data_IF_122210120431
#
_entry.id   IF_122210120431
#
_cell.length_a   1.000
_cell.length_b   1.000
_cell.length_c   1.000
_cell.angle_alpha   90.00
_cell.angle_beta   90.00
_cell.angle_gamma   90.00
#
_symmetry.space_group_name_H-M   'P 1'
#
loop_
_entity.id
_entity.type
_entity.pdbx_description
1 polymer ?
#
# COMPACT_ATOMS: atom_id res chain seq x y z
N UNK A 1 8.88 14.91 -3.10
CA UNK A 1 10.62 14.30 -2.77
C UNK A 1 11.06 14.52 -1.31
N UNK A 2 10.98 15.49 -0.73
CA UNK A 2 11.56 15.48 0.17
C UNK A 2 10.78 15.39 1.69
N UNK A 3 9.41 15.13 1.20
CA UNK A 3 8.08 14.75 2.26
C UNK A 3 8.83 13.36 2.43
N UNK A 4 9.04 12.42 1.54
CA UNK A 4 9.42 11.50 1.43
C UNK A 4 10.96 10.69 3.01
N UNK A 5 11.70 11.76 2.67
CA UNK A 5 13.22 11.60 3.35
C UNK A 5 12.42 12.03 4.74
N UNK A 6 11.93 12.82 5.20
CA UNK A 6 11.23 13.11 6.27
C UNK A 6 10.28 12.39 6.82
N UNK A 7 8.80 11.42 6.36
CA UNK A 7 8.97 10.54 6.91
C UNK A 7 9.78 8.94 7.26
N UNK A 8 10.80 8.78 5.95
CA UNK A 8 11.48 7.87 6.78
C UNK A 8 12.22 7.60 7.47
N UNK A 9 12.76 9.03 7.37
CA UNK A 9 13.99 9.18 8.93
C UNK A 9 13.03 9.12 10.31
N UNK A 10 11.47 9.93 9.89
CA UNK A 10 10.92 10.00 11.18
C UNK A 10 10.54 8.23 11.31
N UNK A 11 10.18 7.55 10.62
CA UNK A 11 10.17 6.12 10.66
C UNK A 11 11.26 5.40 11.22
N UNK A 12 12.24 5.56 10.77
CA UNK A 12 13.83 5.26 11.48
C UNK A 12 14.22 5.23 12.67
N UNK A 13 13.16 6.53 13.28
CA UNK A 13 13.59 6.83 14.31
C UNK A 13 12.73 6.41 15.19
N UNK A 14 11.55 5.77 15.00
CA UNK A 14 10.25 5.27 15.63
C UNK A 14 10.83 3.66 15.91
N UNK A 15 11.02 3.27 14.63
CA UNK A 15 12.01 1.80 14.73
C UNK A 15 12.54 1.31 16.05
N UNK A 16 13.70 2.14 16.43
CA UNK A 16 14.21 2.44 17.13
C UNK A 16 14.10 2.21 18.98
N UNK A 17 12.83 2.65 19.39
CA UNK A 17 11.92 3.10 20.65
C UNK A 17 10.91 2.24 21.04
N UNK A 18 10.84 0.92 20.24
CA UNK A 18 9.71 0.94 20.59
C UNK A 18 9.40 -0.82 20.80
N UNK A 19 8.71 -1.83 21.51
CA UNK A 19 8.93 -3.70 21.43
C UNK A 19 8.18 -3.69 20.42
N UNK A 20 8.74 -4.98 19.81
CA UNK A 20 8.87 -5.27 18.28
C UNK A 20 7.13 -5.77 17.87
N UNK A 21 6.05 -5.99 19.16
CA UNK A 21 5.00 -6.38 18.47
C UNK A 21 3.88 -4.85 18.58
N UNK A 22 4.33 -3.57 19.40
CA UNK A 22 3.33 -2.54 19.49
C UNK A 22 4.17 -1.63 18.30
N UNK A 23 5.03 -1.87 17.85
CA UNK A 23 5.95 -0.86 16.82
C UNK A 23 5.11 -1.68 15.88
N UNK A 24 5.08 -3.01 14.92
CA UNK A 24 3.93 -3.64 14.13
C UNK A 24 2.79 -3.17 13.80
N UNK A 25 1.72 -3.45 15.19
CA UNK A 25 0.49 -2.78 14.90
C UNK A 25 0.58 -1.74 14.28
N UNK A 26 1.20 -0.28 15.12
CA UNK A 26 1.65 1.05 14.90
C UNK A 26 1.97 1.20 13.50
N UNK A 27 2.52 0.41 13.08
CA UNK A 27 2.91 0.75 11.16
C UNK A 27 2.05 0.07 10.42
N UNK A 28 1.29 -0.74 10.99
CA UNK A 28 -0.05 -1.63 10.06
C UNK A 28 -0.73 -0.44 10.08
N UNK A 29 -1.27 0.22 11.01
CA UNK A 29 -2.78 1.03 11.36
C UNK A 29 -2.38 2.35 10.68
N UNK A 30 -0.58 2.69 10.49
CA UNK A 30 -0.52 3.98 10.04
C UNK A 30 -0.42 3.73 8.49
N UNK A 31 0.11 2.55 7.88
CA UNK A 31 -0.06 2.69 6.36
C UNK A 31 -1.60 2.50 6.03
N UNK A 32 -2.26 1.42 6.94
CA UNK A 32 -4.16 1.39 6.45
C UNK A 32 -4.85 3.09 6.13
N UNK A 33 -4.07 3.79 7.18
CA UNK A 33 -4.82 4.79 7.80
C UNK A 33 -4.42 6.01 6.30
N UNK A 34 -3.30 5.97 5.37
CA UNK A 34 -2.36 6.51 4.49
C UNK A 34 -2.82 5.87 3.39
N UNK A 35 -3.35 4.98 3.13
CA UNK A 35 -3.77 4.19 1.77
C UNK A 35 -5.41 4.59 1.47
N UNK A 36 -6.24 4.79 2.82
CA UNK A 36 -7.94 5.53 3.09
C UNK A 36 -8.01 6.79 2.30
N UNK A 37 -6.78 7.49 2.71
CA UNK A 37 -6.64 9.03 2.48
C UNK A 37 -6.08 9.18 1.09
N UNK A 38 -5.25 8.31 1.09
CA UNK A 38 -5.14 8.11 -0.89
C UNK A 38 -6.05 7.59 -1.80
N UNK A 39 -7.05 6.98 -2.02
CA UNK A 39 -7.97 6.58 -2.23
C UNK A 39 -9.17 7.19 -2.67
N UNK A 40 -9.46 7.95 -1.48
CA UNK A 40 -10.38 8.97 -1.41
C UNK A 40 -9.81 10.46 -2.33
N UNK A 41 -8.70 11.02 -2.45
CA UNK A 41 -7.99 11.31 -3.25
C UNK A 41 -8.03 11.18 -4.54
N UNK A 42 -7.13 10.33 -5.19
CA UNK A 42 -7.56 9.04 -6.20
C UNK A 42 -8.93 9.37 -7.02
N UNK A 43 -10.13 9.01 -6.10
CA UNK A 43 -11.78 9.62 -6.46
C UNK A 43 -12.09 10.92 -6.87
N UNK A 44 -11.26 11.41 -5.87
CA UNK A 44 -11.07 13.23 -6.16
C UNK A 44 -10.90 13.25 -7.95
N UNK A 45 -9.93 13.11 -7.92
CA UNK A 45 -8.89 13.12 -9.21
C UNK A 45 -9.84 13.44 -10.65
N UNK A 46 -10.83 12.48 -10.17
CA UNK A 46 -11.77 12.67 -11.44
C UNK A 46 -12.30 13.49 -11.90
N UNK A 47 -12.80 14.71 -10.89
CA UNK A 47 -13.23 15.95 -11.08
C UNK A 47 -12.26 16.83 -11.56
N UNK A 48 -11.06 16.55 -11.58
CA UNK A 48 -9.87 17.57 -11.92
C UNK A 48 -9.94 17.67 -13.83
N UNK A 49 -10.12 18.77 -14.48
CA UNK A 49 -9.89 18.32 -16.14
C UNK A 49 -8.64 18.84 -16.74
N UNK A 50 -7.89 19.47 -15.74
CA UNK A 50 -6.96 20.45 -15.99
C UNK A 50 -5.32 19.42 -16.39
N UNK A 51 -4.72 18.99 -17.07
CA UNK A 51 -3.69 18.41 -17.22
C UNK A 51 -2.34 18.52 -16.61
N UNK A 52 -2.29 19.97 -15.96
CA UNK A 52 -1.48 20.11 -14.66
C UNK A 52 -1.51 20.03 -13.62
N UNK A 53 -2.72 19.99 -13.29
CA UNK A 53 -3.44 19.82 -12.17
C UNK A 53 -3.48 18.00 -11.67
N UNK A 54 -3.64 17.23 -13.14
CA UNK A 54 -3.69 16.05 -13.02
C UNK A 54 -2.15 15.02 -12.68
N UNK A 55 -1.81 15.80 -13.52
CA UNK A 55 -0.01 15.61 -13.20
C UNK A 55 0.40 15.84 -11.96
N UNK A 56 0.62 16.72 -10.98
CA UNK A 56 0.72 17.12 -10.20
C UNK A 56 -0.07 16.02 -8.64
N UNK A 57 -1.31 15.66 -8.84
CA UNK A 57 -1.83 14.61 -7.87
C UNK A 57 -1.23 13.54 -8.55
N UNK A 58 -1.29 12.93 -9.57
CA UNK A 58 -0.85 11.70 -9.50
C UNK A 58 0.76 11.45 -9.13
N UNK A 59 1.63 12.84 -9.43
CA UNK A 59 3.00 12.79 -8.67
C UNK A 59 3.08 12.90 -7.17
N UNK A 60 2.21 13.08 -6.74
CA UNK A 60 1.54 13.35 -5.12
C UNK A 60 1.23 11.04 -4.65
N UNK A 61 -0.11 11.02 -5.20
CA UNK A 61 -0.33 9.60 -5.68
C UNK A 61 0.45 8.91 -5.45
N UNK A 62 1.46 8.73 -6.78
CA UNK A 62 2.64 8.22 -6.52
C UNK A 62 3.84 7.88 -5.66
N UNK A 63 3.94 9.12 -4.68
CA UNK A 63 4.53 9.09 -3.68
C UNK A 63 4.19 8.40 -2.74
N UNK A 64 3.21 8.71 -2.41
CA UNK A 64 2.19 8.22 -1.35
C UNK A 64 2.19 6.59 -1.15
N UNK A 65 2.11 6.08 -2.26
CA UNK A 65 1.90 4.86 -2.52
C UNK A 65 2.90 3.97 -2.21
N UNK A 66 4.04 4.29 -2.70
CA UNK A 66 5.26 4.25 -2.82
C UNK A 66 6.00 4.08 -1.01
N UNK A 67 5.53 5.02 -0.06
CA UNK A 67 6.04 5.23 0.78
C UNK A 67 4.92 4.16 2.03
N UNK A 68 3.81 3.73 1.68
CA UNK A 68 3.20 2.62 2.67
C UNK A 68 3.83 1.22 1.55
N UNK A 69 4.14 1.20 0.39
CA UNK A 69 4.85 -0.57 -0.39
C UNK A 69 6.01 -0.67 0.98
N UNK A 70 6.97 0.32 0.89
CA UNK A 70 8.52 0.03 2.00
C UNK A 70 8.12 -0.19 2.79
N UNK A 71 7.07 0.25 3.94
CA UNK A 71 6.49 0.12 5.03
C UNK A 71 6.09 -1.47 5.44
N UNK A 72 4.84 -1.72 4.12
CA UNK A 72 4.40 -2.95 4.25
C UNK A 72 5.67 -4.28 3.88
N UNK A 73 6.95 -3.76 3.15
CA UNK A 73 8.12 -4.66 3.02
C UNK A 73 8.60 -4.73 4.17
N UNK A 74 8.64 -3.70 5.41
CA UNK A 74 9.19 -3.86 6.31
C UNK A 74 8.81 -4.53 7.20
N UNK A 75 7.06 -4.49 7.33
CA UNK A 75 6.43 -5.13 8.11
C UNK A 75 6.53 -6.80 8.20
N UNK A 76 6.21 -7.19 6.60
CA UNK A 76 6.46 -8.60 5.91
C UNK A 76 7.89 -8.88 6.73
N UNK A 77 8.85 -8.30 6.48
CA UNK A 77 10.57 -9.38 7.48
C UNK A 77 10.16 -9.09 8.60
N UNK A 78 9.32 -8.70 9.36
CA UNK A 78 9.20 -8.95 11.14
C UNK A 78 7.97 -9.98 11.24
N UNK A 79 7.44 -10.00 10.26
CA UNK A 79 5.86 -11.23 10.35
C UNK A 79 6.84 -11.95 9.64
N UNK A 80 7.78 -12.56 8.62
CA UNK A 80 8.13 -13.91 8.36
C UNK A 80 9.52 -13.98 9.22
N UNK A 81 9.80 -15.49 9.42
CA UNK A 81 10.93 -16.11 10.20
C UNK A 81 12.10 -15.98 8.90
N UNK A 82 13.40 -15.19 9.67
CA UNK A 82 14.27 -15.37 8.63
C UNK A 82 14.98 -16.76 7.29
N UNK A 83 14.60 -17.68 7.49
CA UNK A 83 14.65 -18.92 6.96
C UNK A 83 13.48 -18.76 5.58
N UNK A 84 12.70 -18.18 5.73
CA UNK A 84 11.98 -17.92 4.71
C UNK A 84 11.11 -16.55 3.96
N UNK A 85 12.12 -15.59 4.48
CA UNK A 85 11.82 -14.52 4.02
C UNK A 85 12.36 -13.89 2.75
N UNK A 86 13.64 -14.54 2.27
CA UNK A 86 14.29 -14.39 0.50
C UNK A 86 13.07 -14.72 0.09
N UNK A 87 12.19 -16.01 0.29
CA UNK A 87 11.36 -16.71 -0.44
C UNK A 87 9.83 -15.66 -0.05
N UNK A 88 9.72 -15.10 0.41
CA UNK A 88 8.46 -14.19 0.55
C UNK A 88 8.31 -13.01 -0.09
N UNK A 89 9.92 -12.39 0.16
CA UNK A 89 9.74 -11.47 -0.71
C UNK A 89 10.09 -11.49 -2.44
N UNK A 90 10.50 -12.70 -2.53
CA UNK A 90 10.85 -13.14 -4.18
C UNK A 90 8.92 -12.84 -4.82
N UNK A 91 8.39 -14.43 -4.11
CA UNK A 91 7.04 -14.46 -4.16
C UNK A 91 6.20 -12.72 -4.28
N UNK A 92 6.24 -12.16 -3.65
CA UNK A 92 5.74 -10.26 -3.76
C UNK A 92 6.25 -10.06 -4.98
N UNK A 93 7.57 -9.87 -5.36
CA UNK A 93 8.01 -9.09 -6.28
C UNK A 93 7.51 -9.71 -8.04
N UNK A 94 7.52 -11.15 -7.79
CA UNK A 94 6.96 -12.09 -9.03
C UNK A 94 5.03 -11.54 -9.18
N UNK A 95 4.28 -11.37 -8.23
CA UNK A 95 3.27 -11.25 -7.88
C UNK A 95 2.89 -9.73 -8.37
N UNK A 96 3.67 -9.12 -8.18
CA UNK A 96 3.69 -7.76 -8.43
C UNK A 96 4.21 -7.05 -10.12
N UNK A 97 4.92 -7.87 -10.51
CA UNK A 97 5.03 -8.34 -12.08
C UNK A 97 3.83 -8.92 -12.61
N UNK A 98 3.18 -10.20 -12.34
CA UNK A 98 1.99 -10.44 -12.68
C UNK A 98 0.71 -9.55 -12.97
N UNK A 99 0.78 -8.72 -11.92
CA UNK A 99 0.09 -7.53 -11.39
C UNK A 99 -0.19 -6.35 -12.41
N UNK A 100 1.37 -6.52 -12.16
CA UNK A 100 1.65 -4.76 -13.86
C UNK A 100 0.59 -5.20 -15.00
N UNK A 101 1.39 -6.43 -15.32
CA UNK A 101 1.36 -6.65 -16.63
C UNK A 101 -0.38 -7.43 -16.89
N UNK A 102 -0.64 -7.74 -16.30
CA UNK A 102 -2.43 -7.75 -16.63
C UNK A 102 -3.25 -6.67 -16.03
N UNK A 103 -2.80 -5.60 -15.08
CA UNK A 103 -3.57 -4.80 -14.54
C UNK A 103 -3.43 -3.70 -16.07
N UNK A 104 -2.20 -3.48 -16.13
CA UNK A 104 -1.74 -2.47 -17.66
C UNK A 104 -2.84 -3.41 -19.26
N UNK A 105 -2.73 -4.44 -19.41
CA UNK A 105 -3.59 -4.79 -20.20
C UNK A 105 -5.32 -4.17 -19.80
N UNK A 106 -5.68 -4.64 -18.56
CA UNK A 106 -7.09 -4.79 -18.08
C UNK A 106 -7.53 -3.52 -18.55
N UNK A 107 -6.95 -2.05 -18.04
CA UNK A 107 -6.36 -1.09 -17.80
C UNK A 107 -6.58 -0.24 -19.08
N UNK A 108 -5.90 -0.48 -20.12
CA UNK A 108 -5.75 -0.28 -21.27
C UNK A 108 -6.88 -0.62 -22.68
N UNK A 109 -7.85 -1.48 -21.99
CA UNK A 109 -9.00 -1.88 -22.73
C UNK A 109 -10.20 -1.24 -21.84
N UNK A 110 -9.77 -1.04 -20.26
CA UNK A 110 -11.20 -0.46 -19.76
C UNK A 110 -11.09 1.42 -20.37
N UNK A 111 -10.18 2.15 -20.60
CA UNK A 111 -9.76 3.25 -20.50
C UNK A 111 -10.16 3.79 -22.19
N UNK A 112 -10.25 3.02 -22.89
CA UNK A 112 -10.30 2.64 -23.90
C UNK A 112 -12.32 2.76 -24.41
N UNK A 113 -13.17 2.01 -23.48
CA UNK A 113 -14.60 2.17 -23.07
C UNK A 113 -14.83 3.45 -22.45
N UNK A 114 -14.19 3.52 -21.34
CA UNK A 114 -14.39 4.64 -20.50
C UNK A 114 -13.75 4.92 -19.14
N UNK A 115 -13.24 6.34 -19.14
CA UNK A 115 -11.98 6.74 -18.31
C UNK A 115 -12.51 6.42 -16.98
N UNK A 116 -13.98 6.36 -16.24
CA UNK A 116 -14.72 6.81 -14.95
C UNK A 116 -14.40 4.98 -14.04
N UNK A 117 -14.27 3.83 -15.13
CA UNK A 117 -14.47 2.28 -14.73
C UNK A 117 -12.96 2.36 -14.03
N UNK A 118 -12.18 2.24 -14.77
CA UNK A 118 -10.46 2.24 -14.09
C UNK A 118 -10.41 2.72 -12.76
N UNK A 119 -11.01 3.81 -12.56
CA UNK A 119 -10.96 4.58 -11.08
C UNK A 119 -11.20 4.05 -10.34
N UNK A 120 -12.74 4.06 -10.33
CA UNK A 120 -13.53 3.29 -9.43
C UNK A 120 -13.06 1.85 -9.27
N UNK A 121 -12.47 0.65 -10.23
CA UNK A 121 -12.27 -0.54 -9.96
C UNK A 121 -10.74 -0.78 -8.95
N UNK A 122 -10.16 0.22 -9.36
CA UNK A 122 -8.80 0.87 -8.53
C UNK A 122 -8.89 1.09 -7.00
N UNK A 123 -9.87 2.01 -6.76
CA UNK A 123 -9.92 2.89 -5.38
C UNK A 123 -10.97 1.95 -4.97
N UNK A 124 -12.04 1.22 -5.69
CA UNK A 124 -12.94 -0.41 -4.85
C UNK A 124 -11.86 -1.44 -4.10
N UNK A 125 -10.91 -1.46 -5.41
CA UNK A 125 -9.87 -2.91 -4.96
C UNK A 125 -8.83 -2.14 -3.67
N UNK A 126 -8.27 -0.86 -3.35
CA UNK A 126 -7.72 -0.75 -2.56
C UNK A 126 -8.42 -0.88 -1.10
N UNK A 127 -9.43 0.26 -1.09
CA UNK A 127 -10.70 -0.12 -0.15
C UNK A 127 -10.81 -1.67 0.44
N UNK A 128 -11.13 -1.98 -0.59
CA UNK A 128 -11.36 -3.81 -0.15
C UNK A 128 -10.08 -4.12 0.87
N UNK A 129 -8.72 -4.24 0.06
CA UNK A 129 -7.76 -4.49 0.98
C UNK A 129 -6.90 -4.09 2.35
N UNK A 130 -7.51 -2.41 2.45
CA UNK A 130 -7.99 -1.82 3.66
C UNK A 130 -8.68 -2.19 4.44
N UNK A 131 -10.18 -2.91 4.14
CA UNK A 131 -11.22 -2.80 4.83
C UNK A 131 -10.30 -4.57 5.39
N UNK A 132 -10.18 -5.35 4.44
CA UNK A 132 -9.53 -7.03 4.90
C UNK A 132 -8.65 -6.72 6.04
N UNK A 133 -7.54 -5.87 5.76
CA UNK A 133 -6.76 -5.55 6.48
C UNK A 133 -6.91 -4.83 8.61
N UNK A 134 -8.53 -4.16 8.14
CA UNK A 134 -9.05 -3.96 9.58
C UNK A 134 -9.58 -4.96 10.03
N UNK A 135 -9.67 -6.38 9.52
CA UNK A 135 -10.25 -7.36 10.05
C UNK A 135 -9.48 -8.38 10.20
N UNK A 136 -8.11 -7.71 10.21
CA UNK A 136 -7.36 -8.93 10.46
C UNK A 136 -6.13 -8.98 12.00
N UNK A 137 -7.43 -8.33 12.71
CA UNK A 137 -7.51 -8.31 14.36
C UNK A 137 -7.92 -9.41 14.96
N UNK A 138 -7.92 -10.87 14.95
CA UNK A 138 -7.99 -11.84 15.56
C UNK A 138 -7.58 -12.82 15.54
N UNK A 139 -6.39 -12.90 16.10
CA UNK A 139 -5.17 -14.28 16.41
C UNK A 139 -4.82 -14.19 18.09
N UNK A 140 -5.99 -13.34 18.91
CA UNK A 140 -6.21 -14.13 19.77
C UNK A 140 -6.08 -15.72 20.40
N UNK A 141 -5.97 -16.47 19.51
CA UNK A 141 -5.96 -18.13 20.18
C UNK A 141 -4.47 -18.91 19.27
N UNK A 142 -3.72 -18.59 17.97
CA UNK A 142 -2.74 -19.10 17.60
C UNK A 142 -1.70 -19.55 18.72
N UNK A 143 -1.92 -20.62 19.20
CA UNK A 143 -0.71 -21.09 20.48
C UNK A 143 0.20 -21.37 19.46
N UNK A 144 1.24 -21.50 19.66
CA UNK A 144 2.67 -22.15 19.23
C UNK A 144 3.09 -23.22 20.10
N UNK A 145 2.19 -23.93 19.38
CA UNK A 145 2.74 -25.79 19.95
C UNK A 145 3.07 -26.47 19.56
N UNK A 146 4.27 -25.98 19.23
CA UNK A 146 5.17 -27.18 18.37
C UNK A 146 6.36 -26.93 18.32
#
# INVERSE_FOLDING_TARGET
MVSFFSYSHYFSSVIHRNTSHDKLYFLFVLTVTAMMITACCGVGSYFVRSALQNLILSCALQAFNAASFSTLMSVLIELFPASLRGLAMTILMNMSYVGSIAGNLVFGLLLDISCAIPVFLSAGVIAGCSLLCFFLPNTKNVQMSG
#
